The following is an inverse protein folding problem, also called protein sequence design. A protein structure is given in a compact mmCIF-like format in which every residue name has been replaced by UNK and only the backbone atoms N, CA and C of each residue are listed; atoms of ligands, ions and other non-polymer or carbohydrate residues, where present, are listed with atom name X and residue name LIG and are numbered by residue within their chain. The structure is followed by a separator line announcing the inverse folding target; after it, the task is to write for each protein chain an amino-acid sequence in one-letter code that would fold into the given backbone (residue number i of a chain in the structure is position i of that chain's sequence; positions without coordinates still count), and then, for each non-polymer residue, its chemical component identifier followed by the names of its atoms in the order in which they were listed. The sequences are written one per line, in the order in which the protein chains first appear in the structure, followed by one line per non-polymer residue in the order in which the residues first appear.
data_IF_621504545439
#
_entry.id   IF_621504545439
#
_cell.length_a   1.000
_cell.length_b   1.000
_cell.length_c   1.000
_cell.angle_alpha   90.00
_cell.angle_beta   90.00
_cell.angle_gamma   90.00
#
_symmetry.space_group_name_H-M   'P 1'
#
loop_
_entity.id
_entity.type
_entity.pdbx_description
1 polymer ?
#
# COMPACT_ATOMS: atom_id res chain seq x y z
N UNK A 1 -3.29 7.84 -43.35
CA UNK A 1 -1.66 8.26 -43.33
C UNK A 1 -1.62 7.68 -41.61
N UNK A 2 -0.57 6.44 -41.85
CA UNK A 2 0.00 6.00 -40.41
C UNK A 2 1.26 7.01 -40.35
N UNK A 3 1.34 7.90 -39.70
CA UNK A 3 2.61 8.55 -39.24
C UNK A 3 3.53 7.99 -38.46
N UNK A 4 4.69 7.35 -39.83
CA UNK A 4 5.83 6.78 -39.19
C UNK A 4 6.40 7.22 -37.45
N UNK A 5 6.55 6.75 -36.69
CA UNK A 5 7.22 7.14 -35.32
C UNK A 5 8.78 6.99 -36.04
N UNK A 6 9.36 8.00 -35.62
CA UNK A 6 10.90 7.72 -35.58
C UNK A 6 11.14 6.68 -34.27
N UNK A 7 12.40 6.28 -34.48
CA UNK A 7 13.66 5.75 -33.72
C UNK A 7 13.81 6.39 -32.70
N UNK A 8 14.03 7.71 -33.29
CA UNK A 8 14.88 9.03 -31.69
C UNK A 8 13.81 9.15 -31.05
N UNK A 9 12.59 9.77 -31.22
CA UNK A 9 11.66 9.67 -30.36
C UNK A 9 11.31 8.85 -29.34
N UNK A 10 11.27 7.40 -29.78
CA UNK A 10 10.84 6.12 -28.91
C UNK A 10 12.48 6.02 -27.80
N UNK A 11 13.47 6.15 -28.22
CA UNK A 11 14.52 6.02 -27.59
C UNK A 11 14.55 7.76 -26.21
N UNK A 12 14.09 8.64 -27.10
CA UNK A 12 13.62 10.19 -26.02
C UNK A 12 12.89 9.98 -24.83
N UNK A 13 12.22 9.10 -25.65
CA UNK A 13 10.80 8.89 -24.57
C UNK A 13 11.56 7.96 -23.47
N UNK A 14 11.71 6.92 -23.94
CA UNK A 14 12.96 6.08 -22.82
C UNK A 14 13.27 6.44 -21.34
N UNK A 15 14.34 7.13 -22.29
CA UNK A 15 15.87 8.22 -20.75
C UNK A 15 14.64 8.92 -20.56
N UNK A 16 13.96 9.73 -20.75
CA UNK A 16 12.54 10.43 -19.93
C UNK A 16 12.18 9.59 -18.87
N UNK A 17 11.41 8.71 -19.27
CA UNK A 17 10.98 7.85 -18.52
C UNK A 17 11.96 7.06 -17.38
N UNK A 18 13.08 6.60 -17.37
CA UNK A 18 14.08 5.80 -16.74
C UNK A 18 14.53 7.58 -15.72
N UNK A 19 14.45 8.82 -15.98
CA UNK A 19 14.95 9.75 -15.61
C UNK A 19 14.51 10.13 -14.53
N UNK A 20 12.45 10.40 -14.54
CA UNK A 20 11.71 10.36 -14.00
C UNK A 20 11.28 8.90 -12.91
N UNK A 21 11.38 7.97 -13.14
CA UNK A 21 11.70 6.90 -12.04
C UNK A 21 13.04 6.53 -11.33
N UNK A 22 14.20 7.46 -11.60
CA UNK A 22 15.38 7.18 -10.98
C UNK A 22 14.88 8.40 -10.11
N UNK A 23 14.86 9.79 -10.58
CA UNK A 23 14.18 10.94 -9.41
C UNK A 23 13.06 10.41 -8.57
N UNK A 24 12.08 9.75 -9.35
CA UNK A 24 10.95 9.24 -8.00
C UNK A 24 11.91 8.27 -6.69
N UNK A 25 12.36 7.60 -7.41
CA UNK A 25 13.07 6.57 -6.21
C UNK A 25 14.20 7.35 -5.27
N UNK A 26 15.35 8.68 -6.05
CA UNK A 26 15.68 9.35 -5.12
C UNK A 26 14.79 10.33 -4.01
N UNK A 27 13.52 10.60 -4.38
CA UNK A 27 12.91 11.38 -3.59
C UNK A 27 12.48 10.69 -2.83
N UNK A 28 11.55 9.22 -3.01
CA UNK A 28 11.37 8.32 -1.68
C UNK A 28 12.27 7.65 -1.45
N UNK A 29 14.16 8.21 -1.51
CA UNK A 29 14.71 8.02 -0.73
C UNK A 29 15.02 8.98 0.63
N UNK A 30 14.60 9.83 -0.16
CA UNK A 30 15.10 11.47 0.93
C UNK A 30 13.69 11.27 1.83
N UNK A 31 12.40 10.77 1.48
CA UNK A 31 11.85 10.53 2.74
C UNK A 31 12.26 9.13 3.71
N UNK A 32 12.41 9.74 5.04
CA UNK A 32 12.55 8.51 5.75
C UNK A 32 11.44 8.47 6.93
N UNK A 33 11.17 7.05 7.33
CA UNK A 33 9.91 6.73 8.33
C UNK A 33 10.55 7.31 9.70
N UNK A 34 9.31 7.87 10.41
CA UNK A 34 9.53 8.13 11.83
C UNK A 34 10.43 7.15 12.18
N UNK A 35 11.29 7.56 13.52
CA UNK A 35 11.82 6.30 14.27
C UNK A 35 11.07 5.67 14.60
N UNK A 36 11.81 4.47 14.20
CA UNK A 36 10.68 2.90 14.65
C UNK A 36 8.96 2.55 14.03
N UNK A 37 8.95 3.12 12.91
CA UNK A 37 8.60 2.56 11.60
C UNK A 37 9.68 2.35 10.59
N UNK A 38 8.54 1.21 10.15
CA UNK A 38 9.48 0.62 8.91
C UNK A 38 8.82 0.74 7.96
N UNK A 39 9.31 1.27 6.70
CA UNK A 39 9.35 1.35 4.92
C UNK A 39 8.65 0.22 4.38
N UNK A 40 7.76 0.25 3.42
CA UNK A 40 7.74 -1.04 2.86
C UNK A 40 7.27 -0.10 1.47
N UNK A 41 7.47 -0.53 0.35
CA UNK A 41 7.31 0.40 -0.87
C UNK A 41 7.48 2.18 -0.94
N UNK A 42 6.20 2.64 -1.00
CA UNK A 42 5.89 3.92 -0.49
C UNK A 42 5.34 4.55 0.58
N UNK A 43 5.50 3.52 1.86
CA UNK A 43 4.08 4.04 3.30
C UNK A 43 5.69 3.36 4.42
N UNK A 44 4.88 4.21 5.14
CA UNK A 44 5.54 3.91 6.83
C UNK A 44 4.56 3.07 7.51
N UNK A 45 5.07 1.98 8.01
CA UNK A 45 4.13 1.29 8.90
C UNK A 45 4.43 1.16 10.23
N UNK A 46 4.17 0.99 11.27
CA UNK A 46 4.11 0.49 12.74
C UNK A 46 3.53 -0.48 13.25
N UNK A 47 4.34 -1.56 14.17
CA UNK A 47 3.47 -2.26 14.84
C UNK A 47 3.02 -2.11 16.00
N UNK A 48 2.15 -2.08 16.81
CA UNK A 48 1.99 -2.11 18.41
C UNK A 48 1.92 -3.35 18.54
N UNK A 49 2.81 -4.17 19.25
CA UNK A 49 2.72 -5.45 19.79
C UNK A 49 1.98 -5.59 21.16
N UNK A 50 1.56 -4.37 21.54
CA UNK A 50 0.43 -4.24 22.34
C UNK A 50 -1.15 -5.32 22.02
N UNK A 51 -1.92 -5.91 23.01
CA UNK A 51 -3.18 -6.79 22.97
C UNK A 51 -4.22 -5.37 23.54
N UNK A 52 -5.18 -5.00 22.23
CA UNK A 52 -5.93 -3.95 22.57
C UNK A 52 -7.02 -4.40 21.74
N UNK A 53 -8.19 -3.77 22.59
CA UNK A 53 -9.37 -3.71 22.06
C UNK A 53 -9.58 -2.98 20.77
N UNK A 54 -10.28 -3.81 19.37
CA UNK A 54 -10.58 -2.90 18.03
C UNK A 54 -11.08 -1.28 18.55
N UNK A 55 -11.66 -1.12 19.28
CA UNK A 55 -11.81 0.69 19.90
C UNK A 55 -10.92 1.48 20.30
N UNK A 56 -9.71 0.48 20.96
CA UNK A 56 -8.45 1.27 21.17
C UNK A 56 -7.69 1.29 20.19
N UNK A 57 -7.32 0.25 19.37
CA UNK A 57 -6.23 0.36 18.15
C UNK A 57 -6.71 1.40 17.25
N UNK A 58 -7.94 1.43 17.25
CA UNK A 58 -8.75 2.55 16.12
C UNK A 58 -8.51 4.20 16.52
N UNK A 59 -8.32 3.87 18.01
CA UNK A 59 -8.32 5.38 18.60
C UNK A 59 -6.66 5.50 18.69
N UNK A 60 -6.04 4.68 19.30
CA UNK A 60 -4.11 4.39 18.74
C UNK A 60 -3.84 5.28 17.74
N UNK A 61 -4.03 3.77 16.45
CA UNK A 61 -3.80 4.45 15.42
C UNK A 61 -3.95 6.03 14.36
N UNK A 62 -5.55 6.51 14.96
CA UNK A 62 -5.43 7.54 14.32
C UNK A 62 -5.26 9.09 14.95
N UNK A 63 -4.56 8.17 16.40
CA UNK A 63 -4.42 9.23 17.38
C UNK A 63 -3.10 9.18 17.63
N UNK A 64 -2.13 9.43 17.54
CA UNK A 64 -1.14 9.04 17.63
C UNK A 64 -0.57 10.58 17.63
N UNK A 65 -0.08 11.51 18.65
CA UNK A 65 -0.22 12.87 18.93
C UNK A 65 1.34 13.63 17.98
N UNK A 66 2.02 12.63 17.12
CA UNK A 66 3.18 13.13 16.59
C UNK A 66 2.86 12.74 15.08
N UNK A 67 1.81 11.74 14.70
CA UNK A 67 1.88 11.08 13.22
C UNK A 67 0.81 11.28 13.21
N UNK A 68 0.28 11.80 11.70
CA UNK A 68 -1.15 11.71 10.93
C UNK A 68 -0.52 10.30 10.75
N UNK A 69 -0.45 9.22 11.51
CA UNK A 69 -0.66 8.13 10.77
C UNK A 69 -2.35 7.45 11.19
N UNK A 70 -2.96 6.37 10.07
CA UNK A 70 -4.25 5.83 10.68
C UNK A 70 -3.89 4.39 10.89
N UNK A 71 -4.66 3.35 11.05
CA UNK A 71 -4.55 1.55 10.91
C UNK A 71 -4.54 1.58 9.30
N UNK A 72 -3.67 0.43 9.44
CA UNK A 72 -2.96 0.29 7.98
C UNK A 72 -4.89 -0.25 7.35
N UNK A 73 -5.08 0.13 6.05
CA UNK A 73 -6.01 -0.12 5.05
C UNK A 73 -5.91 -1.05 4.01
N UNK A 74 -6.38 -2.18 3.95
CA UNK A 74 -5.68 -2.74 3.05
C UNK A 74 -6.94 -2.28 1.59
N UNK A 75 -5.63 -1.83 0.59
CA UNK A 75 -6.51 -1.34 -0.65
C UNK A 75 -5.97 -1.73 -1.80
N UNK A 76 -4.27 -2.05 -1.55
CA UNK A 76 -3.32 -2.74 -2.57
C UNK A 76 -2.99 -4.05 -2.00
N UNK A 77 -2.38 -4.54 -3.01
CA UNK A 77 -1.34 -6.54 -2.60
C UNK A 77 -0.17 -5.75 -2.09
N UNK A 78 0.20 -4.35 -2.16
CA UNK A 78 1.63 -4.06 -1.57
C UNK A 78 0.99 -3.85 0.31
N UNK A 79 0.26 -3.72 0.71
CA UNK A 79 -0.51 -3.57 2.06
C UNK A 79 -0.92 -5.06 2.73
N UNK A 80 -1.16 -6.19 1.97
CA UNK A 80 -1.69 -7.21 2.22
C UNK A 80 -0.10 -7.98 2.34
N UNK A 81 0.74 -7.77 1.58
CA UNK A 81 1.90 -8.11 1.74
C UNK A 81 3.24 -7.56 2.49
N UNK A 82 2.96 -6.40 3.27
CA UNK A 82 3.29 -6.31 4.51
C UNK A 82 2.65 -6.68 5.74
N UNK A 83 1.06 -6.93 5.47
CA UNK A 83 0.73 -7.34 7.04
C UNK A 83 0.97 -9.33 7.05
N UNK A 84 1.20 -9.93 5.90
CA UNK A 84 1.73 -10.94 5.62
C UNK A 84 2.76 -11.78 6.06
N UNK A 85 3.39 -11.04 5.70
CA UNK A 85 5.29 -10.60 5.85
C UNK A 85 5.73 -10.41 7.96
N UNK A 86 4.97 -9.25 7.84
CA UNK A 86 4.99 -8.74 9.96
C UNK A 86 4.16 -10.34 10.58
N UNK A 87 3.05 -10.71 10.04
CA UNK A 87 2.68 -11.80 10.84
C UNK A 87 3.26 -13.14 11.61
N UNK A 88 4.02 -13.25 10.21
CA UNK A 88 5.27 -14.60 9.54
C UNK A 88 6.18 -14.10 10.73
N UNK A 89 6.72 -13.13 10.67
CA UNK A 89 8.52 -12.76 11.00
C UNK A 89 8.14 -12.45 12.76
N UNK A 90 6.99 -12.08 13.02
CA UNK A 90 6.86 -11.69 14.42
C UNK A 90 5.94 -12.81 15.22
N UNK A 91 5.82 -14.16 14.53
CA UNK A 91 5.02 -15.20 14.68
C UNK A 91 3.92 -14.61 15.44
N UNK A 92 2.62 -13.84 15.03
CA UNK A 92 1.31 -13.63 15.14
C UNK A 92 0.89 -14.44 14.49
N UNK A 93 -0.81 -14.49 15.37
CA UNK A 93 -2.00 -15.50 14.56
C UNK A 93 -2.85 -14.16 13.51
N UNK A 94 -2.74 -13.30 14.59
CA UNK A 94 -3.82 -11.96 13.91
C UNK A 94 -2.74 -10.36 14.55
N UNK A 95 -4.24 -9.49 13.37
CA UNK A 95 -3.46 -7.89 13.41
C UNK A 95 -4.89 -7.80 13.04
N UNK A 96 -4.73 -6.50 13.56
CA UNK A 96 -6.21 -5.89 13.27
C UNK A 96 -5.94 -5.31 12.28
N UNK A 97 -6.42 -4.70 11.17
CA UNK A 97 -6.41 -4.45 9.96
C UNK A 97 -7.90 -3.49 9.35
N UNK A 98 -7.68 -2.51 8.72
CA UNK A 98 -8.84 -1.57 7.86
C UNK A 98 -9.11 -2.17 6.86
N UNK A 99 -10.59 -2.78 6.15
CA UNK A 99 -10.75 -3.30 5.10
C UNK A 99 -11.80 -1.69 4.31
N UNK A 100 -11.29 -1.59 3.26
CA UNK A 100 -11.55 -0.40 2.31
C UNK A 100 -12.68 -1.21 2.08
N UNK A 101 -14.36 -0.47 2.52
CA UNK A 101 -15.18 -1.44 1.45
C UNK A 101 -15.77 -1.31 0.21
N UNK A 102 -14.84 -0.29 -0.31
CA UNK A 102 -15.17 -0.52 -2.01
C UNK A 102 -13.85 -1.23 -2.32
N UNK A 103 -12.68 -2.15 -1.57
CA UNK A 103 -11.89 -3.29 -2.52
C UNK A 103 -12.81 -4.20 -2.83
N UNK A 104 -13.74 -4.16 -2.75
CA UNK A 104 -14.61 -5.42 -2.87
C UNK A 104 -16.16 -5.34 -3.59
N UNK A 105 -16.40 -4.10 -4.04
CA UNK A 105 -17.47 -3.48 -4.78
C UNK A 105 -17.40 -4.10 -6.16
N UNK A 106 -16.24 -4.53 -6.73
CA UNK A 106 -16.08 -4.47 -8.22
C UNK A 106 -16.25 -5.90 -8.24
N UNK A 107 -16.62 -7.01 -7.36
CA UNK A 107 -16.34 -8.45 -7.61
C UNK A 107 -17.88 -9.24 -7.09
N UNK A 108 -19.01 -9.16 -7.55
CA UNK A 108 -20.00 -9.51 -7.17
C UNK A 108 -20.34 -9.80 -8.95
N UNK A 109 -19.79 -9.11 -10.06
CA UNK A 109 -20.49 -9.92 -11.21
C UNK A 109 -20.66 -11.05 -11.52
N UNK A 110 -19.84 -12.26 -10.93
CA UNK A 110 -19.87 -13.93 -10.91
C UNK A 110 -21.24 -14.47 -9.68
N UNK A 111 -21.87 -13.54 -8.51
CA UNK A 111 -22.13 -13.82 -7.86
C UNK A 111 -23.84 -13.73 -8.64
N UNK A 112 -23.99 -12.92 -9.48
CA UNK A 112 -25.35 -12.74 -10.01
C UNK A 112 -25.63 -14.34 -11.19
N UNK A 113 -24.76 -14.69 -11.17
CA UNK A 113 -24.98 -15.91 -12.39
C UNK A 113 -25.39 -17.29 -11.99
N UNK A 114 -25.12 -16.93 -10.66
CA UNK A 114 -25.77 -18.43 -10.44
C UNK A 114 -27.13 -18.44 -8.61
N UNK A 115 -27.40 -17.36 -9.17
CA UNK A 115 -29.31 -16.99 -8.92
C UNK A 115 -29.99 -17.55 -10.20
N UNK A 116 -29.74 -17.66 -11.06
CA UNK A 116 -30.40 -17.33 -12.20
C UNK A 116 -30.56 -19.05 -13.15
N UNK A 117 -29.97 -20.22 -12.20
CA UNK A 117 -30.01 -21.36 -12.70
C UNK A 117 -30.73 -22.47 -11.95
#
# INVERSE_FOLDING_TARGET
MVSSINPTDIFSFKDKILSIMDTSRTIVNQYKCPKGWERFGSSCYYLSNTTSTVSEVKKTCNYTYLTDSQLIRIKYIVELIYVAHHLMRNNLLESFIEIDPYSFKEQTEWELKLAEL
#
